data_IF_537725350553
#
_entry.id   IF_537725350553
#
_cell.length_a   1.000
_cell.length_b   1.000
_cell.length_c   1.000
_cell.angle_alpha   90.00
_cell.angle_beta   90.00
_cell.angle_gamma   90.00
#
_symmetry.space_group_name_H-M   'P 1'
#
loop_
_entity.id
_entity.type
_entity.pdbx_description
1 polymer ?
#
# COMPACT_ATOMS: atom_id res chain seq x y z
N UNK A 1 -19.09 -39.63 5.19
CA UNK A 1 -17.90 -38.31 5.33
C UNK A 1 -18.15 -37.55 4.18
N UNK A 2 -18.60 -38.01 2.72
CA UNK A 2 -18.72 -37.51 1.47
C UNK A 2 -20.36 -36.56 1.40
N UNK A 3 -21.15 -37.11 2.66
CA UNK A 3 -22.14 -35.96 2.41
C UNK A 3 -21.91 -34.80 3.51
N UNK A 4 -21.14 -34.90 4.54
CA UNK A 4 -20.47 -33.94 4.97
C UNK A 4 -19.90 -33.00 4.35
N UNK A 5 -18.89 -33.26 3.10
CA UNK A 5 -18.22 -32.34 2.77
C UNK A 5 -19.22 -31.80 1.58
N UNK A 6 -20.20 -32.60 1.12
CA UNK A 6 -21.02 -32.26 0.31
C UNK A 6 -21.79 -30.76 0.68
N UNK A 7 -22.42 -30.56 1.62
CA UNK A 7 -23.10 -30.07 2.90
C UNK A 7 -22.34 -28.36 3.33
N UNK A 8 -20.67 -29.15 3.34
CA UNK A 8 -20.00 -27.87 3.21
C UNK A 8 -19.93 -27.00 2.41
N UNK A 9 -19.31 -28.05 0.80
CA UNK A 9 -19.91 -27.21 0.12
C UNK A 9 -20.71 -25.96 -0.65
N UNK A 10 -21.98 -26.76 0.21
CA UNK A 10 -23.23 -26.13 -0.50
C UNK A 10 -23.24 -24.73 0.56
N UNK A 11 -22.59 -24.98 1.76
CA UNK A 11 -22.30 -23.45 2.06
C UNK A 11 -21.70 -22.59 2.03
N UNK A 12 -20.68 -23.02 1.07
CA UNK A 12 -19.82 -22.17 0.15
C UNK A 12 -20.47 -21.74 -1.21
N UNK A 13 -21.10 -20.59 -0.84
CA UNK A 13 -22.02 -20.00 -2.06
C UNK A 13 -21.07 -19.53 -2.56
N UNK A 14 -20.73 -19.85 -4.02
CA UNK A 14 -19.73 -19.17 -5.00
C UNK A 14 -19.74 -17.32 -4.17
N UNK A 15 -18.29 -17.35 -3.95
CA UNK A 15 -17.60 -15.57 -3.92
C UNK A 15 -18.55 -15.12 -5.02
N UNK A 16 -19.95 -14.22 -4.65
CA UNK A 16 -20.46 -13.34 -5.45
C UNK A 16 -19.56 -11.82 -5.69
N UNK A 17 -19.86 -11.22 -6.53
CA UNK A 17 -18.86 -10.24 -7.24
C UNK A 17 -18.88 -9.22 -6.25
N UNK A 18 -19.40 -9.49 -4.88
CA UNK A 18 -19.53 -8.34 -3.83
C UNK A 18 -18.88 -8.39 -2.59
N UNK A 19 -18.04 -9.24 -2.71
CA UNK A 19 -17.05 -9.35 -1.56
C UNK A 19 -15.34 -9.05 -2.23
N UNK A 20 -14.65 -8.94 -1.23
CA UNK A 20 -13.38 -8.37 -1.66
C UNK A 20 -12.38 -10.29 -1.67
N UNK A 21 -12.01 -10.12 -2.50
CA UNK A 21 -11.08 -11.30 -2.67
C UNK A 21 -9.76 -11.17 -2.03
N UNK A 22 -9.26 -11.66 -0.96
CA UNK A 22 -7.68 -11.70 -0.71
C UNK A 22 -7.19 -12.79 -1.08
N UNK A 23 -5.54 -12.40 -1.78
CA UNK A 23 -5.24 -13.31 -2.08
C UNK A 23 -3.63 -13.34 -2.21
N UNK A 24 -2.64 -13.78 -2.49
CA UNK A 24 -1.17 -13.24 -2.93
C UNK A 24 -0.90 -13.35 -3.88
N UNK A 25 0.19 -13.06 -4.70
CA UNK A 25 0.60 -13.05 -6.14
C UNK A 25 2.52 -13.91 -5.37
N UNK A 26 2.63 -15.13 -5.92
CA UNK A 26 4.05 -15.58 -5.39
C UNK A 26 4.96 -14.51 -6.23
N UNK A 27 6.43 -14.50 -5.86
CA UNK A 27 7.35 -13.86 -6.90
C UNK A 27 8.96 -14.84 -5.80
N UNK A 28 9.61 -14.66 -6.72
CA UNK A 28 11.29 -15.02 -6.49
C UNK A 28 11.59 -14.47 -5.35
N UNK A 29 11.41 -13.60 -4.29
CA UNK A 29 11.75 -13.45 -3.12
C UNK A 29 10.79 -13.56 -1.91
N UNK A 30 9.48 -13.83 -2.22
CA UNK A 30 8.36 -14.17 -1.30
C UNK A 30 7.21 -13.95 -2.07
N UNK A 31 6.27 -13.59 -1.05
CA UNK A 31 4.82 -13.28 -1.57
C UNK A 31 4.69 -12.01 -1.09
N UNK A 32 3.34 -11.35 -2.41
CA UNK A 32 2.82 -10.04 -2.01
C UNK A 32 1.23 -10.16 -2.08
N UNK A 33 0.64 -10.12 -0.60
CA UNK A 33 -0.41 -10.13 -0.08
C UNK A 33 -1.64 -8.75 -0.65
N UNK A 34 -2.67 -8.88 -1.07
CA UNK A 34 -3.20 -8.52 -1.46
C UNK A 34 -5.20 -8.52 -1.60
N UNK A 35 -5.43 -7.13 -1.72
CA UNK A 35 -7.18 -7.27 -1.53
C UNK A 35 -7.39 -6.77 -3.45
N UNK A 36 -8.67 -7.90 -3.47
CA UNK A 36 -9.12 -6.93 -5.07
C UNK A 36 -10.75 -7.22 -5.30
N UNK A 37 -11.11 -6.23 -5.89
CA UNK A 37 -12.48 -6.19 -5.84
C UNK A 37 -12.77 -5.92 -7.54
N UNK A 38 -14.13 -5.95 -7.93
CA UNK A 38 -15.10 -5.41 -9.59
C UNK A 38 -14.49 -6.79 -10.16
N UNK A 39 -15.53 -6.74 -11.30
CA UNK A 39 -15.36 -7.82 -12.16
C UNK A 39 -15.12 -6.64 -14.05
N UNK A 40 -15.29 -5.61 -13.85
CA UNK A 40 -15.17 -5.18 -14.89
C UNK A 40 -14.66 -3.78 -14.77
N UNK A 41 -14.80 -2.86 -16.62
CA UNK A 41 -13.48 -1.62 -16.33
C UNK A 41 -12.31 -1.80 -16.12
N UNK A 42 -11.72 -0.36 -16.06
CA UNK A 42 -10.47 -0.55 -16.13
C UNK A 42 -9.61 -1.03 -15.51
N UNK A 43 -8.38 -1.27 -15.19
CA UNK A 43 -7.63 -2.02 -13.95
C UNK A 43 -7.14 -0.90 -13.00
N UNK A 44 -7.35 -1.36 -11.75
CA UNK A 44 -6.66 0.34 -11.03
C UNK A 44 -6.09 -0.71 -10.07
N UNK A 45 -4.55 -0.23 -9.49
CA UNK A 45 -3.68 -0.58 -8.42
C UNK A 45 -4.07 0.99 -7.63
N UNK A 46 -3.86 0.12 -5.89
CA UNK A 46 -3.70 1.15 -5.11
C UNK A 46 -2.89 1.02 -3.86
N UNK A 47 -2.19 2.25 -3.56
CA UNK A 47 -0.72 1.92 -2.98
C UNK A 47 -1.41 2.38 -1.61
N UNK A 48 -0.52 1.63 -0.73
CA UNK A 48 -1.23 2.21 0.61
C UNK A 48 0.10 3.21 0.75
N UNK A 49 -0.16 4.29 2.10
CA UNK A 49 0.97 4.64 2.81
C UNK A 49 1.40 3.95 4.05
N UNK A 50 3.04 4.38 4.20
CA UNK A 50 3.72 3.78 5.20
C UNK A 50 3.05 3.90 6.39
N UNK A 51 2.84 3.20 7.66
CA UNK A 51 3.20 1.94 7.97
C UNK A 51 1.77 0.90 8.09
N UNK A 52 1.14 1.41 6.89
CA UNK A 52 -0.32 0.72 6.84
C UNK A 52 0.09 -0.54 5.96
N UNK A 53 -1.41 -0.86 5.52
CA UNK A 53 -1.46 -2.02 4.75
C UNK A 53 -3.03 -1.50 3.78
N UNK A 54 -3.16 -2.61 3.07
CA UNK A 54 -4.15 -2.49 1.95
C UNK A 54 -5.60 -2.26 2.82
N UNK A 55 -5.66 -2.28 4.09
CA UNK A 55 -6.78 -2.31 4.87
C UNK A 55 -7.32 -1.25 4.89
N UNK A 56 -6.90 -0.18 4.84
CA UNK A 56 -6.89 1.38 4.70
C UNK A 56 -8.17 1.76 3.20
N UNK A 57 -8.08 0.94 2.33
CA UNK A 57 -8.93 0.96 1.32
C UNK A 57 -10.10 -0.19 1.14
N UNK A 58 -10.33 -0.64 2.98
CA UNK A 58 -11.48 -1.62 2.89
C UNK A 58 -12.73 -0.97 2.66
N UNK A 59 -13.08 0.33 2.92
CA UNK A 59 -14.41 0.99 2.72
C UNK A 59 -14.91 1.28 1.14
N UNK A 60 -13.23 1.79 0.42
CA UNK A 60 -13.09 2.13 -0.79
C UNK A 60 -13.04 1.36 -1.94
N UNK A 61 -12.88 -0.41 -1.42
CA UNK A 61 -12.75 -1.73 -2.72
C UNK A 61 -14.83 -1.88 -2.85
N UNK A 62 -15.41 -1.40 -2.04
CA UNK A 62 -16.95 -1.82 -3.09
C UNK A 62 -17.07 -1.11 -4.05
N UNK A 63 -17.14 0.26 -3.29
CA UNK A 63 -17.08 1.47 -4.14
C UNK A 63 -16.32 1.43 -5.45
N UNK A 64 -15.50 1.36 -5.77
CA UNK A 64 -14.56 1.31 -6.77
C UNK A 64 -14.59 -0.05 -7.23
N UNK A 65 -14.95 -0.59 -7.01
CA UNK A 65 -15.08 -2.09 -7.70
C UNK A 65 -16.46 -2.20 -8.38
N UNK A 66 -17.57 -1.50 -8.02
CA UNK A 66 -18.61 -1.12 -9.00
C UNK A 66 -18.25 -0.60 -10.48
N UNK A 67 -17.21 -0.10 -10.94
CA UNK A 67 -16.80 0.40 -12.05
C UNK A 67 -15.49 -0.04 -12.60
N UNK A 68 -14.39 -0.69 -11.89
CA UNK A 68 -13.46 -1.02 -12.05
C UNK A 68 -13.24 -2.22 -11.39
N UNK A 69 -11.89 -2.89 -12.23
CA UNK A 69 -11.17 -4.32 -11.24
C UNK A 69 -9.74 -3.58 -10.49
N UNK A 70 -10.01 -3.77 -9.29
CA UNK A 70 -9.42 -3.08 -8.02
C UNK A 70 -8.59 -3.92 -7.74
N UNK A 71 -7.16 -3.91 -7.02
CA UNK A 71 -6.08 -4.39 -6.57
C UNK A 71 -5.62 -3.42 -5.92
N UNK A 72 -5.23 -3.97 -4.68
CA UNK A 72 -4.51 -3.38 -3.44
C UNK A 72 -4.01 -4.12 -2.63
N UNK A 73 -2.34 -4.27 -3.22
CA UNK A 73 -1.25 -4.59 -2.80
C UNK A 73 -1.04 -4.60 -1.19
N UNK A 74 -0.47 -5.15 -0.56
CA UNK A 74 0.38 -4.49 0.69
C UNK A 74 1.95 -4.47 0.30
N UNK A 75 2.21 -3.19 0.39
CA UNK A 75 3.88 -3.03 0.41
C UNK A 75 4.82 -4.17 1.37
N UNK A 76 5.53 -4.39 0.15
CA UNK A 76 6.97 -5.39 0.98
C UNK A 76 7.28 -5.21 2.49
N UNK A 77 6.71 -6.15 3.16
CA UNK A 77 7.09 -5.85 5.02
C UNK A 77 6.11 -5.08 5.31
N UNK A 78 5.10 -4.73 4.79
CA UNK A 78 3.91 -3.96 5.79
C UNK A 78 2.74 -4.89 5.47
N UNK A 79 1.29 -4.64 6.21
CA UNK A 79 0.56 -6.25 6.25
C UNK A 79 0.81 -7.58 6.34
N UNK A 80 0.38 -8.34 5.06
CA UNK A 80 0.98 -9.82 5.22
C UNK A 80 2.11 -10.01 3.63
N UNK A 81 2.39 -8.80 3.75
CA UNK A 81 3.83 -8.82 2.08
C UNK A 81 4.92 -9.32 2.80
N UNK A 82 5.21 -10.36 2.34
CA UNK A 82 7.08 -10.64 2.36
C UNK A 82 8.17 -9.12 2.59
N UNK A 83 8.86 -9.10 3.35
CA UNK A 83 9.41 -8.05 3.95
C UNK A 83 10.65 -8.12 2.88
N UNK A 84 11.34 -7.05 2.26
CA UNK A 84 12.89 -7.07 1.58
C UNK A 84 13.72 -6.63 2.81
N UNK A 85 15.03 -6.78 1.92
CA UNK A 85 15.72 -6.58 3.36
C UNK A 85 16.03 -4.79 3.43
N UNK A 86 16.32 -4.46 4.40
CA UNK A 86 16.09 -3.39 5.12
C UNK A 86 16.79 -1.96 4.16
N UNK A 87 17.85 -2.46 3.70
CA UNK A 87 18.88 -1.82 2.99
C UNK A 87 17.98 -1.63 1.44
N UNK A 88 17.28 -1.49 1.16
CA UNK A 88 16.36 -1.97 -0.33
C UNK A 88 15.96 -0.50 0.02
N UNK A 89 15.72 0.03 -1.27
CA UNK A 89 15.63 1.15 -2.28
C UNK A 89 14.03 1.36 -2.49
N UNK A 90 13.44 2.48 -2.26
CA UNK A 90 12.16 2.68 -3.07
C UNK A 90 11.82 2.56 -4.21
N UNK A 91 13.10 2.19 -4.93
CA UNK A 91 13.16 1.56 -6.50
C UNK A 91 12.81 -0.43 -6.20
N UNK A 92 13.47 -0.37 -5.94
CA UNK A 92 13.52 -2.25 -5.67
C UNK A 92 12.01 -2.56 -4.81
N UNK A 93 11.16 -1.68 -3.67
CA UNK A 93 9.75 -1.75 -3.68
C UNK A 93 9.19 -1.73 -4.90
N UNK A 94 9.21 -0.51 -5.35
CA UNK A 94 8.34 -0.35 -6.71
C UNK A 94 8.53 -1.47 -7.76
N UNK A 95 9.70 -2.07 -7.87
CA UNK A 95 10.11 -3.43 -8.84
C UNK A 95 8.90 -4.51 -8.81
N UNK A 96 9.17 -4.53 -7.27
CA UNK A 96 8.58 -6.06 -6.74
C UNK A 96 6.77 -5.88 -6.77
N UNK A 97 5.93 -4.65 -6.76
CA UNK A 97 4.78 -4.03 -7.00
C UNK A 97 4.68 -3.98 -8.33
N UNK A 98 5.45 -4.01 -9.28
CA UNK A 98 5.41 -3.57 -10.49
C UNK A 98 5.23 -4.94 -11.15
N UNK A 99 5.88 -6.12 -10.73
CA UNK A 99 5.90 -7.34 -10.88
C UNK A 99 4.50 -8.08 -10.36
N UNK A 100 4.29 -7.66 -8.80
CA UNK A 100 2.93 -8.09 -8.74
C UNK A 100 1.64 -7.68 -9.63
N UNK A 101 1.48 -5.96 -9.83
CA UNK A 101 0.58 -5.64 -10.80
C UNK A 101 0.51 -6.09 -11.68
N UNK A 102 1.60 -6.68 -12.42
CA UNK A 102 1.72 -7.01 -14.13
C UNK A 102 1.41 -8.45 -13.98
N UNK A 103 1.42 -9.45 -13.52
CA UNK A 103 1.12 -10.15 -12.61
C UNK A 103 -0.46 -10.38 -13.18
N UNK A 104 -1.03 -10.00 -12.13
CA UNK A 104 -2.22 -9.61 -12.12
C UNK A 104 -2.95 -8.14 -12.87
N UNK A 105 -2.59 -8.03 -13.47
CA UNK A 105 -3.01 -7.26 -14.85
C UNK A 105 -2.96 -8.17 -16.23
N UNK A 106 -2.24 -9.27 -16.09
CA UNK A 106 -2.24 -9.88 -17.18
C UNK A 106 -2.17 -9.75 -18.98
N UNK A 107 -0.82 -8.44 -18.76
CA UNK A 107 -0.88 -7.67 -19.98
C UNK A 107 -1.89 -6.46 -20.03
N UNK A 108 -2.39 -6.29 -19.47
CA UNK A 108 -3.26 -4.95 -19.89
C UNK A 108 -2.56 -3.66 -18.78
N UNK A 109 -2.68 -2.41 -19.05
CA UNK A 109 -2.23 -1.28 -18.42
C UNK A 109 -3.05 -0.79 -17.60
N UNK A 110 -2.68 -0.41 -16.56
CA UNK A 110 -3.18 -0.12 -14.94
C UNK A 110 -2.93 1.68 -14.65
N UNK A 111 -4.64 1.78 -14.27
CA UNK A 111 -4.13 3.24 -13.39
C UNK A 111 -3.62 2.96 -11.98
N UNK A 112 -2.55 3.54 -11.54
CA UNK A 112 -2.02 3.90 -10.41
C UNK A 112 -2.43 4.39 -9.35
N UNK A 113 -3.15 3.98 -8.27
CA UNK A 113 -3.56 5.47 -7.56
C UNK A 113 -2.64 4.90 -6.28
N UNK A 114 -1.77 6.27 -5.36
CA UNK A 114 -1.00 5.98 -4.42
C UNK A 114 -1.10 6.99 -3.23
N UNK A 115 -1.06 7.02 -2.21
CA UNK A 115 -1.30 7.41 -0.77
C UNK A 115 0.12 7.60 -0.18
N UNK A 116 0.55 8.85 -0.59
CA UNK A 116 1.89 9.50 0.49
C UNK A 116 3.25 8.65 -0.13
N UNK A 117 3.66 7.56 0.44
CA UNK A 117 4.81 7.03 0.00
C UNK A 117 4.41 5.65 -1.08
N UNK A 118 3.11 5.53 -1.03
CA UNK A 118 2.24 4.89 -2.03
C UNK A 118 2.31 5.72 -3.36
N UNK A 119 2.32 7.22 -3.14
CA UNK A 119 2.06 7.82 -4.67
C UNK A 119 3.55 8.06 -4.85
N UNK A 120 5.15 7.98 -3.58
CA UNK A 120 6.12 8.03 -4.26
C UNK A 120 6.40 6.40 -5.33
N UNK A 121 5.80 5.46 -4.39
CA UNK A 121 6.01 4.03 -5.40
C UNK A 121 5.41 4.63 -6.76
N UNK A 122 4.34 4.93 -7.15
CA UNK A 122 3.61 5.06 -8.07
C UNK A 122 4.21 5.72 -8.97
N UNK A 123 4.89 6.88 -8.96
CA UNK A 123 5.40 7.38 -9.14
C UNK A 123 6.92 6.58 -10.02
N UNK A 124 7.84 6.40 -8.97
CA UNK A 124 9.06 5.32 -9.71
C UNK A 124 7.90 3.53 -10.61
N UNK A 125 7.44 3.30 -10.13
CA UNK A 125 6.76 2.35 -10.89
C UNK A 125 6.27 2.87 -12.71
N UNK A 126 5.40 4.05 -12.31
CA UNK A 126 5.30 4.66 -13.86
C UNK A 126 6.53 5.03 -14.90
N UNK A 127 7.49 5.67 -13.42
CA UNK A 127 8.92 5.77 -14.67
C UNK A 127 9.57 4.40 -14.80
N UNK A 128 9.48 4.05 -14.37
CA UNK A 128 10.62 2.56 -14.76
C UNK A 128 9.70 1.28 -15.59
N UNK A 129 8.54 1.38 -15.94
CA UNK A 129 7.79 0.72 -16.07
C UNK A 129 6.37 1.56 -16.87
N UNK A 130 6.38 1.92 -18.11
CA UNK A 130 5.70 2.66 -18.46
C UNK A 130 4.81 2.23 -19.57
N UNK A 131 5.04 0.98 -19.68
CA UNK A 131 4.05 -0.21 -20.78
C UNK A 131 2.93 -0.71 -20.06
N UNK A 132 3.46 -0.57 -18.39
CA UNK A 132 2.29 -1.06 -17.31
C UNK A 132 1.34 0.18 -17.12
N UNK A 133 1.64 1.32 -16.87
CA UNK A 133 1.01 2.04 -16.52
C UNK A 133 0.12 3.41 -17.53
N UNK A 134 -1.19 3.43 -17.41
CA UNK A 134 -1.93 4.05 -18.58
C UNK A 134 -2.61 5.52 -17.97
N UNK A 135 -2.06 5.82 -16.21
CA UNK A 135 -2.53 7.39 -15.77
C UNK A 135 -1.94 6.87 -14.01
N UNK A 136 -1.70 7.83 -13.81
CA UNK A 136 -1.60 8.41 -12.16
C UNK A 136 -2.73 8.85 -11.61
N UNK A 137 -2.98 8.50 -10.44
CA UNK A 137 -3.50 9.47 -9.36
C UNK A 137 -3.01 9.23 -7.80
N UNK A 138 -2.63 10.78 -7.93
CA UNK A 138 -1.91 10.69 -6.42
C UNK A 138 -1.99 11.81 -5.75
N UNK A 139 -1.93 11.53 -4.35
CA UNK A 139 -2.76 12.14 -2.99
C UNK A 139 -1.33 12.32 -2.14
N UNK A 140 -1.32 13.19 -1.99
CA UNK A 140 -0.24 13.94 -0.84
C UNK A 140 1.24 13.29 -1.06
N UNK A 141 1.40 13.32 -2.28
CA UNK A 141 2.97 13.43 -2.92
C UNK A 141 3.89 13.93 -1.70
N UNK A 142 5.02 13.84 -1.50
CA UNK A 142 5.60 13.56 -0.33
C UNK A 142 6.77 14.38 -0.95
N UNK A 143 6.83 15.71 -1.44
CA UNK A 143 7.83 16.60 -1.71
C UNK A 143 8.64 17.39 -0.82
N UNK A 144 9.65 17.40 -0.44
CA UNK A 144 10.73 18.18 0.60
C UNK A 144 11.74 18.80 -0.11
N UNK A 145 11.93 19.94 0.86
CA UNK A 145 13.54 20.45 0.33
C UNK A 145 14.79 19.33 0.84
N UNK A 146 15.79 19.86 0.43
CA UNK A 146 16.99 19.12 1.02
C UNK A 146 16.85 19.05 2.77
N UNK A 147 16.93 20.78 3.12
CA UNK A 147 16.23 20.62 4.66
C UNK A 147 15.27 19.95 5.41
N UNK A 148 14.19 19.99 4.67
CA UNK A 148 13.28 19.30 5.15
C UNK A 148 13.32 17.24 5.33
N UNK A 149 14.34 17.00 4.02
CA UNK A 149 14.47 15.64 4.15
C UNK A 149 14.89 15.12 5.18
N UNK A 150 16.56 16.09 5.58
CA UNK A 150 17.10 15.82 6.38
C UNK A 150 16.01 15.69 7.97
N UNK A 151 15.53 17.00 8.41
CA UNK A 151 14.60 16.86 9.56
C UNK A 151 14.03 15.68 9.57
N UNK A 152 13.00 15.43 8.53
CA UNK A 152 12.21 14.04 8.60
C UNK A 152 12.83 12.91 8.41
N UNK A 153 14.04 12.46 8.22
CA UNK A 153 14.82 11.13 8.00
C UNK A 153 14.87 11.17 9.64
N UNK A 154 15.65 12.31 10.26
CA UNK A 154 16.10 12.62 11.80
C UNK A 154 15.11 12.29 12.64
N UNK A 155 13.72 12.76 12.89
CA UNK A 155 12.77 13.18 13.38
C UNK A 155 11.36 12.74 13.45
N UNK A 156 10.73 12.17 11.82
CA UNK A 156 9.80 11.93 11.65
C UNK A 156 9.24 10.64 12.13
N UNK A 157 10.33 9.14 12.30
CA UNK A 157 10.16 7.84 12.47
C UNK A 157 11.60 7.82 13.17
N UNK A 158 11.43 8.03 14.34
CA UNK A 158 12.25 7.43 15.16
C UNK A 158 12.58 5.98 15.24
N UNK A 159 12.92 5.18 15.99
CA UNK A 159 13.40 4.16 16.47
C UNK A 159 12.84 3.60 17.61
N UNK A 160 11.65 2.84 18.26
CA UNK A 160 11.17 3.07 19.33
C UNK A 160 11.33 1.28 20.01
N UNK A 161 11.91 1.32 21.04
CA UNK A 161 11.70 0.28 21.71
C UNK A 161 10.60 -0.88 22.32
N UNK A 162 10.42 -1.60 21.89
CA UNK A 162 9.01 -2.32 22.70
C UNK A 162 9.23 -2.15 24.36
N UNK A 163 8.41 -1.41 25.05
CA UNK A 163 8.69 -1.18 26.94
C UNK A 163 7.62 -2.22 27.60
N UNK A 164 7.82 -2.75 28.15
CA UNK A 164 7.36 -3.79 29.86
C UNK A 164 6.24 -3.21 29.91
N UNK A 165 6.18 -1.46 29.72
CA UNK A 165 5.27 -0.43 30.75
C UNK A 165 4.39 -0.38 29.54
N UNK A 166 4.06 -0.70 28.39
CA UNK A 166 2.92 -0.20 27.19
C UNK A 166 3.53 1.21 26.58
N UNK A 167 4.64 1.88 26.99
CA UNK A 167 5.02 2.79 26.70
C UNK A 167 4.66 3.25 25.22
N UNK A 168 5.07 2.18 24.34
CA UNK A 168 5.24 2.32 22.82
C UNK A 168 3.78 2.27 21.87
N UNK A 169 2.63 1.53 23.10
CA UNK A 169 1.22 1.08 22.78
C UNK A 169 0.98 2.79 22.78
N UNK A 170 0.89 3.45 23.66
CA UNK A 170 0.69 5.20 23.64
C UNK A 170 1.42 5.58 22.77
N UNK A 171 2.59 5.68 22.83
CA UNK A 171 3.12 6.81 21.98
C UNK A 171 2.62 6.63 20.23
N UNK A 172 2.39 4.97 20.00
CA UNK A 172 1.35 5.07 18.73
C UNK A 172 0.33 5.56 18.37
N UNK A 173 -0.45 5.68 19.60
CA UNK A 173 -1.84 6.24 19.72
C UNK A 173 -1.53 7.60 19.51
N UNK A 174 -0.74 8.19 20.31
CA UNK A 174 -0.51 9.78 20.86
C UNK A 174 -0.39 10.27 19.01
N UNK A 175 0.69 9.39 18.19
CA UNK A 175 1.08 9.35 16.96
C UNK A 175 -0.01 10.03 15.89
N UNK A 176 -0.71 8.75 16.13
CA UNK A 176 -2.18 8.85 14.97
C UNK A 176 -3.15 9.72 15.49
N UNK A 177 -3.01 10.48 17.05
CA UNK A 177 -3.74 11.47 17.17
C UNK A 177 -3.41 13.04 16.43
N UNK A 178 -1.94 12.84 16.39
CA UNK A 178 -1.55 13.94 16.27
C UNK A 178 -1.40 14.25 14.26
N UNK A 179 -1.28 13.05 13.55
CA UNK A 179 -0.89 12.91 12.44
C UNK A 179 -2.26 13.00 11.64
N UNK A 180 -3.45 12.54 12.58
CA UNK A 180 -4.76 12.65 12.21
C UNK A 180 -5.82 12.47 12.75
N UNK A 181 -5.74 13.93 13.74
CA UNK A 181 -6.48 14.21 14.65
C UNK A 181 -7.42 14.68 14.28
N UNK A 182 -8.39 14.92 12.80
CA UNK A 182 -10.18 14.57 12.92
C UNK A 182 -10.30 13.53 11.90
N UNK A 183 -9.63 12.80 11.58
CA UNK A 183 -9.99 11.19 11.71
C UNK A 183 -11.06 10.42 12.53
N UNK A 184 -11.86 9.83 11.89
CA UNK A 184 -12.86 8.56 12.98
C UNK A 184 -11.76 8.00 14.08
N UNK A 185 -12.62 7.73 15.27
CA UNK A 185 -11.59 6.64 15.76
C UNK A 185 -11.14 5.55 16.19
N UNK A 186 -12.18 4.80 14.93
CA UNK A 186 -11.74 3.44 13.99
C UNK A 186 -10.64 3.14 13.37
N UNK A 187 -10.43 4.33 12.36
CA UNK A 187 -9.61 4.58 11.07
C UNK A 187 -8.32 4.92 11.81
N UNK A 188 -8.53 5.59 13.09
CA UNK A 188 -6.77 5.70 14.15
C UNK A 188 -6.44 4.72 14.32
N UNK A 189 -7.69 3.41 15.03
CA UNK A 189 -6.95 2.47 15.19
C UNK A 189 -7.00 1.47 14.50
N UNK A 190 -7.40 1.24 13.70
CA UNK A 190 -6.98 0.59 12.03
C UNK A 190 -5.55 1.00 12.19
N UNK A 191 -5.09 2.23 11.84
CA UNK A 191 -3.92 2.78 11.68
C UNK A 191 -2.83 2.62 13.06
N UNK A 192 -3.02 2.37 13.69
CA UNK A 192 -2.08 1.61 15.00
C UNK A 192 -1.47 0.63 14.96
N UNK A 193 -2.78 0.03 14.71
CA UNK A 193 -3.04 -1.72 14.64
C UNK A 193 -2.23 -2.15 13.53
N UNK A 194 -1.91 -1.72 12.05
CA UNK A 194 -1.30 -1.96 11.44
C UNK A 194 -0.07 -1.60 11.18
N UNK A 195 0.44 -0.85 11.93
CA UNK A 195 1.75 -0.05 12.33
C UNK A 195 2.89 -0.98 13.17
N UNK A 196 1.60 -1.79 14.90
CA UNK A 196 1.59 -2.88 15.86
C UNK A 196 2.18 -3.60 14.81
N UNK A 197 2.18 -4.11 13.83
CA UNK A 197 2.04 -5.48 13.40
C UNK A 197 3.55 -5.70 12.63
N UNK A 198 4.33 -4.16 12.36
CA UNK A 198 5.52 -4.51 11.61
C UNK A 198 5.98 -3.47 12.35
N UNK A 199 6.48 -3.29 13.95
CA UNK A 199 6.88 -2.75 14.54
C UNK A 199 8.47 -2.52 14.37
N UNK A 200 8.85 -3.62 14.01
CA UNK A 200 10.46 -3.36 13.99
C UNK A 200 11.06 -2.77 12.35
N UNK A 201 9.97 -2.67 11.76
CA UNK A 201 9.93 -2.27 10.39
C UNK A 201 9.11 -1.20 9.82
N UNK A 202 8.71 -0.30 11.11
CA UNK A 202 7.15 0.68 10.58
C UNK A 202 7.64 2.06 10.16
N UNK A 203 9.25 1.99 10.13
CA UNK A 203 9.90 3.08 9.62
C UNK A 203 10.65 3.02 8.43
N UNK A 204 10.89 1.90 8.16
CA UNK A 204 11.43 1.27 6.66
C UNK A 204 11.56 2.36 5.43
N UNK A 205 9.68 2.10 5.61
CA UNK A 205 8.97 2.54 3.97
C UNK A 205 8.97 4.29 4.27
N UNK A 206 9.20 5.21 5.37
CA UNK A 206 8.97 6.11 5.92
C UNK A 206 10.36 6.92 5.45
N UNK A 207 11.41 5.76 5.63
CA UNK A 207 12.99 6.53 5.06
C UNK A 207 13.00 6.56 3.82
N UNK A 208 12.49 5.40 3.34
CA UNK A 208 12.97 5.31 1.87
C UNK A 208 11.90 6.39 1.04
N UNK A 209 10.65 7.12 1.42
CA UNK A 209 10.22 7.84 1.29
C UNK A 209 10.45 9.11 1.36
N UNK A 210 11.30 9.59 2.58
CA UNK A 210 12.10 10.81 2.41
C UNK A 210 13.38 11.14 1.43
N UNK A 211 14.01 9.54 1.66
CA UNK A 211 15.04 9.75 0.82
C UNK A 211 15.09 9.76 -0.72
N UNK A 212 14.01 9.45 -1.43
CA UNK A 212 13.29 9.51 -2.51
C UNK A 212 12.81 11.12 -3.15
N UNK A 213 13.48 11.15 -4.29
CA UNK A 213 12.85 12.28 -5.29
C UNK A 213 11.94 12.34 -6.11
N UNK A 214 10.83 12.05 -5.62
CA UNK A 214 9.59 12.61 -7.08
C UNK A 214 9.55 13.92 -7.85
N UNK A 215 10.20 15.09 -7.35
CA UNK A 215 10.14 16.63 -7.90
C UNK A 215 11.04 15.83 -9.73
N UNK A 216 11.98 15.01 -9.05
CA UNK A 216 13.39 14.70 -10.20
C UNK A 216 12.82 14.08 -11.44
N UNK A 217 12.20 12.68 -10.38
CA UNK A 217 11.33 11.59 -11.68
C UNK A 217 9.94 11.76 -12.15
N UNK A 218 9.24 13.11 -11.31
CA UNK A 218 7.48 12.79 -12.42
C UNK A 218 7.70 13.39 -13.90
N UNK A 219 9.13 14.13 -13.94
CA UNK A 219 9.08 15.01 -15.44
C UNK A 219 9.08 13.89 -16.26
N UNK A 220 9.77 12.74 -16.16
CA UNK A 220 10.25 11.29 -16.77
C UNK A 220 8.95 10.57 -17.39
N UNK A 221 7.85 11.02 -16.61
CA UNK A 221 6.48 10.07 -17.18
C UNK A 221 6.10 10.70 -18.01
N UNK A 222 5.42 9.94 -18.96
CA UNK A 222 4.71 10.16 -19.70
C UNK A 222 3.02 9.83 -20.23
N UNK A 223 2.56 9.08 -18.99
CA UNK A 223 1.36 8.62 -18.74
C UNK A 223 0.38 10.17 -18.02
N UNK A 224 -0.64 10.26 -18.28
CA UNK A 224 -1.17 11.13 -17.61
C UNK A 224 -1.31 11.65 -16.06
N UNK A 225 -1.21 12.22 -15.56
CA UNK A 225 -0.77 12.31 -13.99
C UNK A 225 -1.98 13.80 -13.39
N UNK A 226 -2.70 12.44 -12.27
CA UNK A 226 -3.96 14.02 -11.72
C UNK A 226 -3.40 13.75 -10.16
N UNK A 227 -2.88 14.82 -9.74
CA UNK A 227 -2.71 15.35 -8.26
C UNK A 227 -3.70 15.74 -7.53
N UNK A 228 -4.13 15.42 -6.21
CA UNK A 228 -5.03 15.78 -5.29
C UNK A 228 -4.84 16.04 -4.00
N UNK A 229 -4.52 17.59 -3.49
CA UNK A 229 -4.13 17.91 -2.10
C UNK A 229 -4.53 17.38 -1.05
#
# INVERSE_FOLDING_TARGET
LLSFFQKILERFTPLTADRAQNGYVDLDFGQIHYSAYGQMGPRLALLHESPLSNKVFEKALPILGEWARVFAPDTPGYGNSTPLPRESSLSDLASVLAEAISTWAAGEKVIICGVHTGASLAIEIAAKFPDLCSGLFLIGVPVYSDAQRIDRIANWCPDISIDESGKHLIWAWERYQQIWPTAPVGDRNLAVLEMLRVWERYNWGYLQAFAYRPDIVISSITSPIHIAA
#
